data_IF_567065893853
#
_entry.id   IF_567065893853
#
_cell.length_a   1.000
_cell.length_b   1.000
_cell.length_c   1.000
_cell.angle_alpha   90.00
_cell.angle_beta   90.00
_cell.angle_gamma   90.00
#
_symmetry.space_group_name_H-M   'P 1'
#
loop_
_entity.id
_entity.type
_entity.pdbx_description
1 polymer ?
#
# COMPACT_ATOMS: atom_id res chain seq x y z
N UNK A 1 -43.16 17.27 26.82
CA UNK A 1 -42.65 15.36 26.89
C UNK A 1 -43.74 15.22 25.43
N UNK A 2 -43.30 15.47 23.89
CA UNK A 2 -43.62 15.03 22.63
C UNK A 2 -42.83 13.40 22.97
N UNK A 3 -43.51 12.10 22.89
CA UNK A 3 -43.01 10.92 22.85
C UNK A 3 -43.66 10.84 21.11
N UNK A 4 -42.43 10.64 20.52
CA UNK A 4 -41.83 10.20 19.15
C UNK A 4 -41.38 8.55 19.49
N UNK A 5 -42.66 7.26 19.08
CA UNK A 5 -42.18 6.13 18.51
C UNK A 5 -42.56 5.87 17.09
N UNK A 6 -42.49 6.20 16.23
CA UNK A 6 -42.40 5.85 15.29
C UNK A 6 -42.21 4.30 14.44
N UNK A 7 -42.73 3.44 14.22
CA UNK A 7 -42.46 2.03 13.63
C UNK A 7 -41.88 1.99 12.79
N UNK A 8 -40.78 1.54 12.71
CA UNK A 8 -39.93 1.37 11.20
C UNK A 8 -40.35 0.32 10.67
N UNK A 9 -41.26 0.77 9.33
CA UNK A 9 -41.52 0.60 8.06
C UNK A 9 -40.38 -1.07 7.52
N UNK A 10 -41.86 -1.76 7.47
CA UNK A 10 -41.19 -3.55 7.19
C UNK A 10 -40.84 -3.44 5.88
N UNK A 11 -41.17 -2.51 5.03
CA UNK A 11 -40.63 -2.49 3.92
C UNK A 11 -38.95 -1.74 3.74
N UNK A 12 -38.74 -1.43 4.54
CA UNK A 12 -37.31 -0.24 4.97
C UNK A 12 -36.13 -1.56 5.37
N UNK A 13 -36.86 -2.40 6.13
CA UNK A 13 -35.93 -3.99 6.78
C UNK A 13 -35.70 -4.39 5.39
N UNK A 14 -36.96 -4.90 4.66
CA UNK A 14 -36.50 -5.81 3.85
C UNK A 14 -35.53 -5.17 2.17
N UNK A 15 -35.19 -4.07 1.90
CA UNK A 15 -34.62 -3.46 1.14
C UNK A 15 -33.20 -3.83 1.93
N UNK A 16 -32.90 -3.62 2.82
CA UNK A 16 -31.71 -4.16 3.70
C UNK A 16 -30.95 -5.44 3.54
N UNK A 17 -32.06 -6.51 3.65
CA UNK A 17 -31.88 -8.19 3.45
C UNK A 17 -31.72 -8.21 2.60
N UNK A 18 -31.97 -7.81 1.54
CA UNK A 18 -31.57 -7.92 -0.23
C UNK A 18 -30.45 -7.61 -0.85
N UNK A 19 -29.91 -6.21 -0.17
CA UNK A 19 -28.38 -5.72 -0.56
C UNK A 19 -27.31 -6.79 0.53
N UNK A 20 -27.43 -6.85 1.17
CA UNK A 20 -26.28 -8.25 2.04
C UNK A 20 -26.39 -9.39 1.62
N UNK A 21 -27.34 -9.66 0.96
CA UNK A 21 -27.05 -11.21 0.10
C UNK A 21 -26.67 -11.22 -0.87
N UNK A 22 -26.67 -10.22 -1.87
CA UNK A 22 -26.15 -10.21 -3.12
C UNK A 22 -24.34 -9.60 -2.51
N UNK A 23 -23.75 -9.50 -1.79
CA UNK A 23 -22.76 -9.22 -1.41
C UNK A 23 -22.06 -10.38 -0.83
N UNK A 24 -22.61 -11.80 -0.52
CA UNK A 24 -22.19 -12.96 -0.31
C UNK A 24 -21.82 -13.50 -0.97
N UNK A 25 -22.93 -13.68 -2.13
CA UNK A 25 -22.63 -14.44 -3.03
C UNK A 25 -21.57 -14.28 -4.02
N UNK A 26 -20.88 -13.13 -3.93
CA UNK A 26 -19.60 -12.40 -5.07
C UNK A 26 -18.40 -13.09 -3.80
N UNK A 27 -18.39 -13.17 -2.84
CA UNK A 27 -17.01 -13.91 -2.07
C UNK A 27 -16.71 -15.42 -2.50
N UNK A 28 -18.07 -15.96 -2.76
CA UNK A 28 -18.24 -17.68 -2.87
C UNK A 28 -17.32 -17.90 -4.20
N UNK A 29 -17.52 -16.93 -5.18
CA UNK A 29 -16.98 -17.33 -6.87
C UNK A 29 -15.40 -17.20 -6.99
N UNK A 30 -14.75 -16.23 -5.69
CA UNK A 30 -13.33 -16.26 -6.24
C UNK A 30 -12.25 -17.47 -5.50
N UNK A 31 -12.88 -18.23 -4.71
CA UNK A 31 -12.57 -19.83 -4.03
C UNK A 31 -12.51 -20.78 -4.47
N UNK A 32 -13.11 -20.74 -5.67
CA UNK A 32 -13.31 -22.23 -6.49
C UNK A 32 -12.21 -22.19 -7.91
N UNK A 33 -11.59 -21.28 -8.02
CA UNK A 33 -10.47 -21.27 -9.22
C UNK A 33 -8.62 -21.84 -9.17
N UNK A 34 -8.65 -22.17 -7.75
CA UNK A 34 -7.21 -22.52 -7.26
C UNK A 34 -6.94 -23.78 -6.95
N UNK A 35 -7.68 -24.59 -7.39
CA UNK A 35 -7.62 -26.55 -7.06
C UNK A 35 -7.75 -27.26 -7.96
N UNK A 36 -7.03 -26.83 -9.08
CA UNK A 36 -6.99 -27.48 -9.72
C UNK A 36 -5.81 -27.52 -11.02
N UNK A 37 -4.53 -28.17 -10.63
CA UNK A 37 -3.40 -27.84 -11.08
C UNK A 37 -2.33 -29.51 -10.37
N UNK A 38 -2.00 -30.67 -11.33
CA UNK A 38 -1.47 -31.48 -11.15
C UNK A 38 -1.46 -32.97 -10.18
N UNK A 39 -2.30 -33.43 -11.15
CA UNK A 39 -1.70 -35.11 -11.01
C UNK A 39 -0.49 -35.15 -11.29
N UNK A 40 0.52 -35.48 -10.63
CA UNK A 40 1.70 -36.45 -11.43
C UNK A 40 1.10 -37.82 -12.06
N UNK A 41 1.71 -37.70 -13.10
CA UNK A 41 1.87 -38.91 -14.45
C UNK A 41 2.58 -39.69 -13.83
N UNK A 42 2.70 -41.19 -13.58
CA UNK A 42 3.91 -42.04 -13.41
C UNK A 42 4.60 -42.25 -14.00
N UNK A 43 5.52 -42.03 -14.05
CA UNK A 43 7.00 -42.73 -14.94
C UNK A 43 7.39 -43.97 -14.64
N UNK A 44 7.14 -45.02 -15.59
CA UNK A 44 7.85 -46.09 -15.17
C UNK A 44 9.20 -46.57 -15.60
N UNK A 45 10.24 -46.02 -15.06
CA UNK A 45 11.10 -46.99 -15.39
C UNK A 45 11.95 -48.41 -15.59
N UNK A 46 12.25 -48.80 -16.27
CA UNK A 46 12.35 -50.17 -16.17
C UNK A 46 13.93 -50.04 -15.71
N UNK A 47 14.34 -51.51 -15.02
CA UNK A 47 16.09 -51.82 -14.95
C UNK A 47 16.89 -52.00 -15.95
N UNK A 48 18.17 -51.06 -15.52
CA UNK A 48 19.06 -52.28 -15.98
C UNK A 48 20.74 -51.37 -15.94
N UNK A 49 21.67 -51.75 -15.04
CA UNK A 49 23.27 -51.44 -15.24
C UNK A 49 23.65 -50.35 -15.80
N UNK A 50 25.14 -50.24 -15.54
CA UNK A 50 26.12 -50.58 -14.44
C UNK A 50 27.25 -49.69 -14.67
N UNK A 51 28.36 -50.04 -14.09
CA UNK A 51 29.57 -49.41 -14.08
C UNK A 51 30.47 -48.21 -14.40
N UNK A 52 31.07 -47.51 -13.58
CA UNK A 52 32.62 -46.54 -12.86
C UNK A 52 32.58 -45.97 -14.44
N UNK A 53 32.85 -44.64 -14.25
CA UNK A 53 34.78 -44.41 -14.55
C UNK A 53 34.97 -42.60 -14.52
N UNK A 54 35.81 -42.46 -13.84
CA UNK A 54 36.32 -40.59 -13.96
C UNK A 54 37.15 -40.63 -15.12
N UNK A 55 36.88 -39.61 -15.78
CA UNK A 55 37.82 -39.18 -16.90
C UNK A 55 36.79 -37.88 -17.79
N UNK A 56 37.63 -36.95 -17.71
CA UNK A 56 37.02 -35.82 -18.93
C UNK A 56 36.31 -35.84 -20.38
N UNK A 57 35.55 -35.53 -21.05
CA UNK A 57 35.82 -34.96 -22.33
C UNK A 57 34.54 -33.61 -22.38
N UNK A 58 35.35 -32.79 -22.83
CA UNK A 58 34.59 -31.18 -23.70
C UNK A 58 34.43 -32.22 -25.07
N UNK A 59 32.86 -32.06 -25.31
CA UNK A 59 32.45 -31.46 -26.92
C UNK A 59 30.82 -31.03 -26.93
N UNK A 60 30.69 -29.89 -27.14
CA UNK A 60 29.60 -29.35 -27.91
C UNK A 60 28.05 -29.66 -28.06
N UNK A 61 27.22 -28.50 -27.90
CA UNK A 61 25.86 -29.00 -28.44
C UNK A 61 24.97 -29.64 -27.77
N UNK A 62 24.50 -29.00 -26.39
CA UNK A 62 22.77 -29.46 -26.48
C UNK A 62 22.56 -28.38 -26.06
N UNK A 63 21.36 -27.56 -26.37
CA UNK A 63 19.92 -26.79 -25.96
C UNK A 63 19.38 -27.12 -24.96
N UNK A 64 19.64 -26.31 -23.55
CA UNK A 64 19.33 -26.73 -21.96
C UNK A 64 18.39 -25.18 -21.99
N UNK A 65 17.73 -25.04 -22.36
CA UNK A 65 16.57 -24.39 -21.50
C UNK A 65 17.15 -22.92 -20.94
N UNK A 66 17.95 -22.00 -21.69
CA UNK A 66 17.55 -20.67 -20.96
C UNK A 66 16.39 -20.28 -21.17
N UNK A 67 15.03 -20.71 -20.68
CA UNK A 67 14.05 -20.74 -20.39
C UNK A 67 14.22 -19.02 -19.43
N UNK A 68 14.35 -18.17 -19.66
CA UNK A 68 14.29 -16.97 -18.74
C UNK A 68 13.06 -17.18 -17.54
N UNK A 69 13.60 -18.02 -16.37
CA UNK A 69 12.85 -17.72 -15.46
C UNK A 69 14.03 -16.33 -15.25
N UNK A 70 13.05 -15.17 -15.59
CA UNK A 70 12.75 -14.06 -14.63
C UNK A 70 12.54 -14.26 -13.20
N UNK A 71 13.69 -14.42 -12.64
CA UNK A 71 13.04 -14.21 -11.03
C UNK A 71 12.75 -13.60 -10.43
N UNK A 72 11.17 -13.64 -9.76
CA UNK A 72 9.98 -12.71 -9.54
C UNK A 72 11.07 -11.82 -8.57
N UNK A 73 11.36 -10.91 -8.50
CA UNK A 73 12.10 -9.94 -7.50
C UNK A 73 11.31 -9.73 -6.39
N UNK A 74 11.55 -10.46 -5.08
CA UNK A 74 10.78 -10.02 -4.03
C UNK A 74 12.10 -9.50 -3.38
N UNK A 75 11.35 -8.20 -2.87
CA UNK A 75 11.43 -7.19 -2.09
C UNK A 75 10.35 -6.97 -1.46
N UNK A 76 9.30 -8.12 -0.88
CA UNK A 76 8.28 -7.75 -0.34
C UNK A 76 8.99 -7.33 1.31
N UNK A 77 9.40 -6.37 1.78
CA UNK A 77 9.48 -5.68 3.01
C UNK A 77 9.30 -6.53 4.04
N UNK A 78 10.67 -7.02 4.70
CA UNK A 78 10.20 -8.18 5.89
C UNK A 78 8.77 -7.80 6.67
N UNK A 79 8.82 -6.51 7.13
CA UNK A 79 7.80 -5.37 7.77
C UNK A 79 7.00 -5.04 6.57
N UNK A 80 5.63 -4.95 6.53
CA UNK A 80 5.22 -4.17 5.72
C UNK A 80 4.81 -2.68 6.30
N UNK A 81 5.53 -2.06 5.66
CA UNK A 81 5.14 -0.18 5.60
C UNK A 81 3.91 0.34 6.31
N UNK A 82 3.05 -0.04 6.18
CA UNK A 82 1.80 0.24 6.48
C UNK A 82 1.39 0.11 8.06
N UNK A 83 2.33 -0.89 8.44
CA UNK A 83 2.59 -1.01 9.97
C UNK A 83 3.36 -0.79 10.67
N UNK A 84 4.02 0.32 10.48
CA UNK A 84 5.95 0.81 11.00
C UNK A 84 4.91 1.87 12.04
N UNK A 85 5.62 3.00 12.83
CA UNK A 85 5.27 3.99 13.39
C UNK A 85 5.96 5.19 12.85
N UNK A 86 4.91 6.05 12.24
CA UNK A 86 5.77 7.22 11.45
C UNK A 86 5.63 8.58 12.65
N UNK A 87 6.45 9.37 11.93
CA UNK A 87 6.39 11.06 13.24
C UNK A 87 5.29 11.68 11.86
N UNK A 88 4.03 11.93 12.07
CA UNK A 88 3.24 12.92 11.75
C UNK A 88 2.93 14.10 12.48
N UNK A 89 3.26 15.50 12.01
CA UNK A 89 3.03 16.57 12.30
C UNK A 89 3.53 16.46 14.40
N UNK A 90 4.61 15.85 14.10
CA UNK A 90 5.32 15.74 15.47
C UNK A 90 4.88 14.73 16.54
N UNK A 91 3.73 13.87 16.07
CA UNK A 91 3.54 12.76 17.34
C UNK A 91 3.62 11.52 16.12
N UNK A 92 3.74 10.60 17.19
CA UNK A 92 4.06 9.27 16.64
C UNK A 92 2.93 8.18 16.65
N UNK A 93 3.05 8.09 15.58
CA UNK A 93 1.73 7.42 14.92
C UNK A 93 2.29 6.06 14.83
N UNK A 94 1.51 4.61 15.30
CA UNK A 94 1.72 3.50 15.42
C UNK A 94 0.51 2.98 14.48
N UNK A 95 0.81 2.46 13.05
CA UNK A 95 -0.06 2.04 12.24
C UNK A 95 -0.55 0.42 12.54
N UNK A 96 -1.66 -0.17 12.61
CA UNK A 96 -1.95 -1.44 12.50
C UNK A 96 -2.30 -1.64 11.23
N UNK A 97 -2.09 -2.41 10.11
CA UNK A 97 -2.17 -2.38 8.84
C UNK A 97 -2.86 -1.85 7.74
N UNK A 98 -2.38 -0.12 8.25
CA UNK A 98 -2.53 1.44 7.48
C UNK A 98 -3.31 1.93 8.06
N UNK A 99 -3.78 1.71 9.46
CA UNK A 99 -5.01 2.25 10.13
C UNK A 99 -4.32 2.58 11.21
N UNK A 100 -4.62 3.88 12.19
CA UNK A 100 -4.57 4.27 13.58
C UNK A 100 -5.73 5.06 13.70
N UNK A 101 -6.03 5.08 14.91
CA UNK A 101 -7.11 5.96 15.88
C UNK A 101 -7.01 6.35 16.90
N UNK A 102 -6.34 7.83 17.43
CA UNK A 102 -6.38 8.28 18.40
C UNK A 102 -7.29 9.04 19.59
N UNK A 103 -7.75 7.98 20.34
CA UNK A 103 -9.14 8.64 21.31
C UNK A 103 -8.47 9.99 21.91
N UNK A 104 -9.96 10.62 22.14
CA UNK A 104 -9.77 12.14 22.61
C UNK A 104 -10.48 11.99 24.26
N UNK A 105 -9.63 12.19 25.45
CA UNK A 105 -10.28 11.69 26.66
C UNK A 105 -11.70 12.69 26.97
N UNK A 106 -12.22 11.97 27.42
CA UNK A 106 -13.92 12.65 27.70
C UNK A 106 -14.59 12.90 26.13
N UNK A 107 -14.18 12.92 25.06
CA UNK A 107 -14.81 13.16 23.80
C UNK A 107 -15.21 11.87 23.46
N UNK A 108 -16.40 12.14 22.38
CA UNK A 108 -16.87 11.23 21.61
C UNK A 108 -16.01 11.67 20.09
N UNK A 109 -15.23 12.38 20.05
CA UNK A 109 -14.42 12.53 19.08
C UNK A 109 -13.01 12.40 19.15
N UNK A 110 -12.21 11.62 17.76
CA UNK A 110 -11.34 11.00 17.85
C UNK A 110 -9.98 11.39 16.50
N UNK A 111 -9.19 11.28 16.67
CA UNK A 111 -8.86 11.46 15.17
C UNK A 111 -8.21 10.05 14.72
N UNK A 112 -7.97 9.94 13.52
CA UNK A 112 -7.80 9.10 12.17
C UNK A 112 -6.81 9.35 11.20
N UNK A 113 -6.00 8.07 11.12
CA UNK A 113 -4.55 8.48 10.00
C UNK A 113 -5.00 7.15 9.75
N UNK A 114 -5.18 7.59 8.40
CA UNK A 114 -5.32 6.32 7.13
C UNK A 114 -4.27 5.88 5.79
N UNK A 115 -3.72 5.30 5.61
CA UNK A 115 -3.10 5.19 4.47
C UNK A 115 -3.83 4.58 3.31
N UNK A 116 -3.76 5.76 2.22
CA UNK A 116 -4.41 5.43 0.91
C UNK A 116 -3.54 5.01 -0.04
N UNK A 117 -4.06 3.72 -0.46
CA UNK A 117 -3.44 2.50 -1.33
C UNK A 117 -2.79 2.12 -0.64
N UNK A 118 -1.74 0.99 -1.56
CA UNK A 118 -0.44 0.55 -1.15
C UNK A 118 0.34 1.49 -1.34
N UNK A 119 1.80 0.96 -0.74
CA UNK A 119 3.09 0.98 -0.45
C UNK A 119 3.63 1.08 -2.28
N UNK A 120 4.17 2.41 -2.65
CA UNK A 120 5.44 2.10 -3.37
C UNK A 120 6.51 1.73 -3.44
N UNK A 121 7.55 1.45 -4.14
CA UNK A 121 9.06 1.37 -3.61
C UNK A 121 9.52 2.64 -4.36
N UNK A 122 10.73 2.26 -3.84
CA UNK A 122 11.69 3.74 -4.70
C UNK A 122 13.01 3.85 -3.95
N UNK A 123 14.36 3.61 -4.92
CA UNK A 123 16.10 3.64 -3.71
C UNK A 123 16.17 5.21 -4.17
N UNK A 124 15.40 5.69 -2.53
CA UNK A 124 15.42 6.97 -2.24
C UNK A 124 16.55 7.62 -1.77
N UNK A 125 17.64 6.82 -0.83
CA UNK A 125 18.94 7.14 -0.48
C UNK A 125 20.13 6.58 -1.93
N UNK A 126 19.64 6.21 -2.37
CA UNK A 126 20.38 5.35 -4.19
C UNK A 126 21.42 4.32 -3.38
N UNK A 127 21.05 3.37 -2.39
CA UNK A 127 21.84 2.79 -2.21
C UNK A 127 21.30 0.75 -3.20
N UNK A 128 20.73 1.04 -4.05
CA UNK A 128 20.68 -0.40 -4.46
C UNK A 128 19.53 -0.65 -3.87
N UNK A 129 18.83 -0.55 -3.33
CA UNK A 129 17.55 -1.71 -2.13
C UNK A 129 16.18 -0.38 -2.21
N UNK A 130 15.76 -1.21 -1.95
CA UNK A 130 13.94 -0.63 -1.84
C UNK A 130 13.09 -0.18 -0.91
N UNK A 131 13.36 1.30 -0.92
CA UNK A 131 12.67 1.67 0.12
C UNK A 131 11.22 2.13 -0.34
N UNK A 132 10.77 2.14 1.27
CA UNK A 132 9.04 2.21 1.24
C UNK A 132 8.36 3.78 1.26
N UNK A 133 7.39 4.07 0.35
CA UNK A 133 6.53 5.48 -0.05
C UNK A 133 5.19 5.06 0.45
N UNK A 134 4.56 6.20 0.71
CA UNK A 134 3.13 5.71 0.80
C UNK A 134 2.39 7.29 1.23
N UNK A 135 0.79 7.45 0.91
CA UNK A 135 0.43 8.50 1.85
C UNK A 135 -0.74 8.17 2.18
N UNK A 136 -0.35 9.35 3.45
CA UNK A 136 -1.22 9.13 4.97
C UNK A 136 -2.73 10.00 4.80
N UNK A 137 -3.76 9.83 4.90
CA UNK A 137 -4.81 11.11 5.70
C UNK A 137 -5.07 10.97 7.16
N UNK A 138 -5.27 11.87 7.60
CA UNK A 138 -5.31 12.73 9.01
C UNK A 138 -6.97 13.38 8.94
N UNK A 139 -7.45 13.15 10.05
CA UNK A 139 -8.99 13.67 9.73
C UNK A 139 -9.45 13.63 11.73
N UNK A 140 -9.88 14.64 12.04
CA UNK A 140 -9.62 14.97 13.96
C UNK A 140 -11.13 15.70 14.04
N UNK A 141 -10.85 16.23 15.23
CA UNK A 141 -12.37 16.70 15.46
C UNK A 141 -12.85 17.95 14.99
N UNK A 142 -11.99 18.88 13.84
CA UNK A 142 -12.22 19.90 13.22
C UNK A 142 -12.56 19.31 11.79
N UNK A 143 -13.10 20.29 10.40
CA UNK A 143 -13.27 20.14 9.53
C UNK A 143 -12.00 19.91 8.44
N UNK A 144 -10.91 19.41 9.34
CA UNK A 144 -9.44 19.54 8.15
C UNK A 144 -9.38 18.19 7.71
N UNK A 145 -8.69 18.02 6.81
CA UNK A 145 -8.41 16.62 6.62
C UNK A 145 -7.36 16.89 5.38
N UNK A 146 -6.23 16.67 6.43
CA UNK A 146 -4.38 16.35 6.20
C UNK A 146 -4.33 15.31 5.56
N UNK A 147 -3.11 16.02 4.43
CA UNK A 147 -2.82 14.77 3.63
C UNK A 147 -1.31 14.94 3.92
N UNK A 148 -0.45 13.35 3.91
CA UNK A 148 0.89 13.60 4.24
C UNK A 148 1.59 12.51 3.45
N UNK A 149 2.80 12.73 2.74
CA UNK A 149 3.81 11.83 2.03
C UNK A 149 4.52 11.15 3.35
N UNK A 150 4.85 10.05 3.49
CA UNK A 150 5.43 8.95 4.32
C UNK A 150 6.50 8.43 3.54
N UNK A 151 7.26 7.76 4.35
CA UNK A 151 8.96 6.93 3.45
C UNK A 151 9.33 6.61 4.82
N UNK A 152 9.94 5.55 4.35
CA UNK A 152 10.86 4.62 5.51
C UNK A 152 12.05 3.84 4.42
N UNK A 153 13.38 4.13 4.71
CA UNK A 153 14.76 4.25 4.18
C UNK A 153 14.50 2.23 4.68
N UNK A 154 15.13 1.80 3.32
CA UNK A 154 15.46 0.07 3.97
C UNK A 154 16.95 0.31 4.59
N UNK A 155 16.90 -0.51 5.89
CA UNK A 155 18.22 -0.64 6.43
C UNK A 155 18.56 -2.46 6.80
N UNK A 156 18.97 -3.02 6.03
CA UNK A 156 18.88 -4.64 5.76
C UNK A 156 17.69 -4.96 5.95
N UNK A 157 16.88 -5.60 6.98
CA UNK A 157 15.91 -6.39 6.46
C UNK A 157 14.82 -5.62 7.78
N UNK A 158 15.23 -4.42 7.62
CA UNK A 158 14.15 -3.08 8.63
C UNK A 158 14.33 -2.04 7.56
N UNK A 159 12.62 -1.38 7.99
CA UNK A 159 12.37 -0.12 7.85
C UNK A 159 12.73 0.86 8.30
N UNK A 160 13.17 2.21 8.89
CA UNK A 160 13.46 3.26 9.06
C UNK A 160 12.14 3.99 8.93
N UNK A 161 11.51 4.64 9.41
CA UNK A 161 10.52 5.72 9.18
C UNK A 161 10.76 6.80 9.05
N UNK A 162 10.65 8.13 8.34
CA UNK A 162 10.80 9.28 8.09
C UNK A 162 10.15 10.41 8.62
N UNK A 163 10.33 11.71 9.18
CA UNK A 163 9.52 12.38 9.08
C UNK A 163 8.73 12.75 8.01
N UNK A 164 7.31 12.14 8.13
CA UNK A 164 6.43 12.83 7.21
C UNK A 164 6.49 14.17 6.29
N UNK A 165 6.24 13.77 5.37
CA UNK A 165 5.97 15.95 4.70
C UNK A 165 4.49 15.86 4.51
N UNK A 166 3.95 17.34 4.88
CA UNK A 166 2.46 17.37 4.81
C UNK A 166 2.73 18.22 3.36
N UNK A 167 1.30 17.48 2.87
CA UNK A 167 1.28 18.04 1.51
C UNK A 167 0.14 20.05 1.65
N UNK A 168 -1.02 19.00 2.61
CA UNK A 168 -1.85 19.78 2.53
C UNK A 168 -3.13 19.69 3.24
N UNK A 169 -4.37 20.73 3.35
CA UNK A 169 -5.35 20.52 4.09
C UNK A 169 -6.74 20.27 2.89
N UNK A 170 -7.16 19.49 2.55
CA UNK A 170 -8.63 19.37 2.18
C UNK A 170 -8.12 19.33 0.66
N UNK A 171 -6.89 18.74 0.26
CA UNK A 171 -6.43 18.57 -1.15
C UNK A 171 -7.20 17.23 -1.54
N UNK A 172 -7.22 17.26 -3.20
CA UNK A 172 -7.64 15.82 -4.05
C UNK A 172 -6.10 15.11 -4.68
N UNK A 173 -6.06 13.98 -3.79
CA UNK A 173 -5.24 13.21 -4.75
C UNK A 173 -5.70 12.51 -5.92
N UNK A 174 -4.48 12.70 -7.03
CA UNK A 174 -4.83 12.52 -8.28
C UNK A 174 -3.59 10.84 -8.72
N UNK A 175 -2.51 11.16 -8.44
CA UNK A 175 -1.51 10.25 -8.16
C UNK A 175 -0.14 10.55 -7.77
N UNK A 176 0.09 9.19 -6.63
CA UNK A 176 1.23 8.84 -6.35
C UNK A 176 2.59 7.94 -6.95
N UNK A 177 3.70 8.55 -7.27
CA UNK A 177 4.66 7.86 -8.31
C UNK A 177 5.47 8.12 -7.51
N UNK A 178 6.71 7.13 -8.31
CA UNK A 178 8.16 7.31 -7.69
C UNK A 178 8.83 7.11 -9.41
N UNK A 179 9.40 8.51 -9.49
CA UNK A 179 10.42 8.64 -10.55
C UNK A 179 11.69 8.62 -10.52
N UNK A 180 13.21 8.16 -11.00
CA UNK A 180 14.13 8.59 -10.65
C UNK A 180 14.70 8.84 -9.65
N UNK A 181 14.90 7.83 -8.47
CA UNK A 181 14.89 8.24 -7.03
C UNK A 181 14.24 8.84 -6.22
N UNK A 182 13.44 9.68 -6.84
CA UNK A 182 12.44 10.61 -6.69
C UNK A 182 10.79 10.41 -6.03
N UNK A 183 10.21 11.14 -5.38
CA UNK A 183 8.55 10.82 -5.09
C UNK A 183 8.03 12.19 -6.02
N UNK A 184 7.18 11.48 -6.84
CA UNK A 184 6.26 12.24 -7.49
C UNK A 184 4.59 12.37 -6.59
N UNK A 185 3.98 13.56 -6.67
CA UNK A 185 2.76 13.43 -6.72
C UNK A 185 2.03 14.75 -7.08
N UNK A 186 0.97 14.10 -7.91
CA UNK A 186 0.13 15.24 -8.46
C UNK A 186 -1.54 14.93 -7.11
N UNK A 187 -2.02 16.21 -7.64
CA UNK A 187 -2.62 16.47 -6.87
C UNK A 187 -3.76 17.87 -6.88
N UNK A 188 -5.37 18.12 -6.81
CA UNK A 188 -5.84 18.98 -7.32
C UNK A 188 -6.01 20.06 -6.07
N UNK A 189 -5.63 20.95 -6.05
CA UNK A 189 -5.69 22.16 -4.75
C UNK A 189 -6.72 23.40 -5.50
N UNK A 190 -6.54 24.49 -4.11
CA UNK A 190 -6.87 25.86 -4.49
C UNK A 190 -5.94 26.79 -4.62
N UNK A 191 -6.64 27.69 -5.27
CA UNK A 191 -6.09 29.22 -5.47
C UNK A 191 -6.01 29.62 -4.22
N UNK A 192 -5.04 30.76 -3.60
CA UNK A 192 -4.58 31.20 -2.27
C UNK A 192 -5.85 31.77 -1.53
N UNK A 193 -6.86 32.40 -2.91
CA UNK A 193 -8.02 33.11 -2.01
C UNK A 193 -9.25 32.51 -2.40
N UNK A 194 -9.54 31.33 -3.07
CA UNK A 194 -10.72 30.13 -2.63
C UNK A 194 -10.44 29.76 -1.06
N UNK A 195 -12.18 29.52 -0.81
CA UNK A 195 -12.20 28.99 0.50
C UNK A 195 -11.91 27.73 0.22
N UNK A 196 -11.89 27.02 1.97
CA UNK A 196 -11.34 25.14 1.75
C UNK A 196 -12.93 24.94 1.34
N UNK A 197 -13.97 25.65 1.34
CA UNK A 197 -15.58 24.86 1.59
C UNK A 197 -15.50 24.21 -0.36
N UNK A 198 -14.85 25.37 -1.02
CA UNK A 198 -14.58 25.12 -2.69
C UNK A 198 -14.36 23.99 -2.88
N UNK A 199 -14.59 23.33 -4.10
CA UNK A 199 -14.11 21.68 -4.31
C UNK A 199 -12.26 22.37 -5.17
N UNK A 200 -11.85 21.41 -4.77
CA UNK A 200 -10.15 21.90 -5.30
C UNK A 200 -9.60 21.22 -6.98
N UNK A 201 -9.56 22.30 -7.43
CA UNK A 201 -9.74 22.52 -9.12
C UNK A 201 -8.23 22.77 -9.80
N UNK A 202 -7.32 23.21 -9.02
CA UNK A 202 -6.06 23.65 -9.45
C UNK A 202 -4.87 22.55 -9.49
N UNK A 203 -4.51 21.93 -10.46
CA UNK A 203 -3.62 21.04 -10.76
C UNK A 203 -2.26 21.19 -10.71
N UNK A 204 -1.42 20.40 -9.07
CA UNK A 204 -0.51 21.00 -8.71
C UNK A 204 0.58 19.61 -8.82
N UNK A 205 2.18 20.02 -8.74
CA UNK A 205 2.78 19.18 -8.87
C UNK A 205 3.49 19.06 -7.79
N UNK A 206 4.21 17.91 -7.13
CA UNK A 206 5.03 17.74 -5.63
C UNK A 206 6.07 17.22 -6.34
N UNK A 207 7.40 17.45 -6.30
CA UNK A 207 8.68 16.67 -6.07
C UNK A 207 9.08 16.11 -4.83
N UNK A 208 9.60 15.71 -4.60
CA UNK A 208 10.05 15.10 -3.13
C UNK A 208 11.33 14.45 -3.69
N UNK A 209 12.41 14.23 -2.94
CA UNK A 209 14.18 13.87 -2.79
C UNK A 209 14.33 13.67 -1.26
N UNK A 210 14.77 12.20 -0.84
CA UNK A 210 15.31 12.38 0.40
C UNK A 210 16.44 13.01 0.54
N UNK A 211 16.44 13.72 1.62
CA UNK A 211 17.90 14.65 1.91
C UNK A 211 18.07 14.82 3.33
N UNK A 212 19.64 15.13 3.74
CA UNK A 212 19.51 15.03 4.84
C UNK A 212 18.79 14.34 6.27
N UNK A 213 18.58 12.94 5.63
CA UNK A 213 17.24 11.97 7.10
C UNK A 213 16.17 12.48 6.72
N UNK A 214 15.62 13.67 5.86
CA UNK A 214 14.13 13.57 5.61
C UNK A 214 13.65 13.62 3.99
N UNK A 215 12.25 14.09 4.00
CA UNK A 215 11.68 14.13 3.08
C UNK A 215 11.96 15.56 2.69
N UNK A 216 12.01 16.42 1.14
CA UNK A 216 12.40 17.77 0.96
C UNK A 216 12.07 18.26 -0.01
N UNK A 217 11.31 19.41 -0.33
CA UNK A 217 11.09 19.80 -2.24
C UNK A 217 12.47 19.28 -2.96
N UNK A 218 12.42 18.93 -4.02
CA UNK A 218 13.47 18.78 -5.00
C UNK A 218 13.25 20.56 -6.00
N UNK A 219 14.68 21.05 -5.82
CA UNK A 219 15.07 22.10 -6.19
C UNK A 219 14.95 22.39 -7.66
#
# INVERSE_FOLDING_TARGET
>A
MANFKDPIDNKSLLLLAVSLSILLILIASAARQALEVGRPTEIKVGSAQRTANVAQLENKNTTTNIVAATISRQPTWAVDPQSLSYQLDGHQVTFQQGQYELQIPGSASKYSYRFTGSSLEADLNKDGKPDAVGMVVEQGPGSGTFFYIVAAISQGDTLVPLPAYLVGDRIQPVVLYTKDDAIGFRYLDRSKDQPLSSAPTIEKKLVLEFKDGKLSKYR
#
